data_IF_005832587823
#
_entry.id   IF_005832587823
#
_cell.length_a   1.000
_cell.length_b   1.000
_cell.length_c   1.000
_cell.angle_alpha   90.00
_cell.angle_beta   90.00
_cell.angle_gamma   90.00
#
_symmetry.space_group_name_H-M   'P 1'
#
loop_
_entity.id
_entity.type
_entity.pdbx_description
1 polymer ?
#
# COMPACT_ATOMS: atom_id res chain seq x y z
N UNK A 1 -17.80 -43.17 -61.10
CA UNK A 1 -17.39 -42.46 -59.90
C UNK A 1 -17.03 -41.14 -59.63
N UNK A 2 -17.65 -39.86 -60.08
CA UNK A 2 -17.18 -38.84 -59.80
C UNK A 2 -16.76 -38.21 -60.65
N UNK A 3 -17.31 -37.46 -61.78
CA UNK A 3 -17.15 -37.08 -62.59
C UNK A 3 -17.17 -35.11 -62.94
N UNK A 4 -16.28 -34.47 -63.29
CA UNK A 4 -16.32 -32.53 -63.62
C UNK A 4 -16.28 -32.03 -62.83
N UNK A 5 -15.24 -30.50 -62.61
CA UNK A 5 -15.82 -29.63 -63.70
C UNK A 5 -14.24 -28.72 -63.33
N UNK A 6 -13.54 -28.62 -64.27
CA UNK A 6 -12.32 -27.34 -64.27
C UNK A 6 -13.22 -26.31 -64.61
N UNK A 7 -13.54 -25.28 -64.03
CA UNK A 7 -13.96 -24.15 -64.34
C UNK A 7 -12.99 -22.72 -64.60
N UNK A 8 -12.79 -22.73 -65.74
CA UNK A 8 -12.14 -21.37 -66.49
C UNK A 8 -13.31 -20.66 -66.62
N UNK A 9 -13.41 -19.49 -65.95
CA UNK A 9 -14.18 -17.75 -66.63
C UNK A 9 -13.06 -16.79 -66.19
N UNK A 10 -12.27 -16.60 -67.35
CA UNK A 10 -11.85 -15.15 -67.51
C UNK A 10 -13.22 -14.40 -67.66
N UNK A 11 -12.68 -13.05 -66.62
CA UNK A 11 -13.62 -11.68 -67.08
C UNK A 11 -12.68 -10.66 -66.36
N UNK A 12 -12.59 -9.92 -67.65
CA UNK A 12 -12.41 -8.04 -66.66
C UNK A 12 -11.72 -7.50 -65.79
N UNK A 13 -10.25 -6.85 -66.39
CA UNK A 13 -9.91 -5.74 -65.98
C UNK A 13 -11.00 -4.91 -65.63
N UNK A 14 -11.11 -4.49 -64.37
CA UNK A 14 -11.88 -3.20 -63.96
C UNK A 14 -10.96 -1.97 -63.77
N UNK A 15 -11.06 -0.97 -64.09
CA UNK A 15 -10.24 0.40 -64.27
C UNK A 15 -9.92 0.56 -62.63
N UNK A 16 -8.95 0.80 -62.10
CA UNK A 16 -8.99 2.40 -61.35
C UNK A 16 -10.31 2.36 -60.46
N UNK A 17 -10.81 2.02 -59.61
CA UNK A 17 -11.55 2.85 -58.77
C UNK A 17 -10.46 3.23 -57.87
N UNK A 18 -10.52 4.49 -57.41
CA UNK A 18 -9.61 5.12 -56.18
C UNK A 18 -11.06 5.15 -55.63
N UNK A 19 -10.75 4.19 -54.78
CA UNK A 19 -11.35 4.31 -53.16
C UNK A 19 -11.08 5.37 -52.61
N UNK A 20 -11.67 6.98 -52.81
CA UNK A 20 -11.74 7.51 -52.18
C UNK A 20 -12.29 7.20 -50.02
N UNK A 21 -11.41 6.48 -50.01
CA UNK A 21 -11.87 6.41 -48.55
C UNK A 21 -11.62 8.36 -47.70
N UNK A 22 -12.79 8.52 -46.89
CA UNK A 22 -13.22 9.65 -46.39
C UNK A 22 -11.48 10.29 -45.14
N UNK A 23 -10.75 11.22 -45.74
CA UNK A 23 -9.56 11.67 -44.96
C UNK A 23 -9.96 11.59 -43.60
N UNK A 24 -11.09 11.98 -43.25
CA UNK A 24 -11.38 11.62 -41.36
C UNK A 24 -11.20 10.40 -40.91
N UNK A 25 -11.48 9.08 -41.37
CA UNK A 25 -11.50 7.64 -40.69
C UNK A 25 -10.25 7.98 -40.27
N UNK A 26 -9.07 8.18 -40.70
CA UNK A 26 -7.85 8.31 -40.42
C UNK A 26 -7.34 9.02 -39.81
N UNK A 27 -7.74 10.30 -39.24
CA UNK A 27 -7.40 11.27 -38.64
C UNK A 27 -7.97 10.83 -37.08
N UNK A 28 -9.13 10.16 -37.19
CA UNK A 28 -10.22 10.06 -35.82
C UNK A 28 -9.34 8.70 -35.46
N UNK A 29 -8.12 7.42 -36.11
CA UNK A 29 -7.72 6.50 -35.66
C UNK A 29 -5.72 7.02 -35.19
N UNK A 30 -5.63 8.41 -36.03
CA UNK A 30 -4.30 8.66 -35.00
C UNK A 30 -4.82 9.33 -33.86
N UNK A 31 -5.75 9.92 -33.42
CA UNK A 31 -6.23 10.87 -32.48
C UNK A 31 -6.39 10.07 -31.06
N UNK A 32 -6.77 8.18 -31.08
CA UNK A 32 -7.07 7.52 -30.44
C UNK A 32 -5.64 6.87 -29.70
N UNK A 33 -4.56 7.01 -30.06
CA UNK A 33 -3.48 6.24 -30.19
C UNK A 33 -2.76 7.53 -29.34
N UNK A 34 -2.97 8.65 -29.58
CA UNK A 34 -2.61 9.46 -28.42
C UNK A 34 -2.92 10.07 -27.19
N UNK A 35 -3.87 9.00 -26.78
CA UNK A 35 -3.75 8.67 -25.46
C UNK A 35 -2.54 8.27 -24.39
N UNK A 36 -1.92 9.59 -23.17
CA UNK A 36 -1.27 9.44 -22.27
C UNK A 36 -1.26 7.96 -22.16
N UNK A 37 -0.66 7.32 -21.73
CA UNK A 37 -0.56 6.50 -20.68
C UNK A 37 -0.72 7.06 -19.26
N UNK A 38 -1.90 6.85 -19.03
CA UNK A 38 -2.15 7.38 -17.41
C UNK A 38 -1.16 6.03 -16.63
N UNK A 39 -0.14 5.84 -16.39
CA UNK A 39 0.53 5.26 -15.34
C UNK A 39 -0.50 5.05 -14.23
N UNK A 40 -1.11 3.56 -13.70
CA UNK A 40 -1.90 3.90 -12.68
C UNK A 40 -1.06 3.93 -11.56
N UNK A 41 -1.10 5.48 -10.64
CA UNK A 41 -0.16 5.28 -9.45
C UNK A 41 -0.39 3.90 -9.01
N UNK A 42 0.49 3.03 -8.67
CA UNK A 42 0.12 2.15 -7.93
C UNK A 42 0.83 2.45 -6.75
N UNK A 43 -0.15 1.89 -5.69
CA UNK A 43 0.16 2.77 -4.08
C UNK A 43 2.30 2.08 -3.38
N UNK A 44 2.70 2.78 -3.48
CA UNK A 44 3.93 2.44 -3.01
C UNK A 44 3.98 2.22 -1.56
N UNK A 45 3.07 1.88 -0.72
CA UNK A 45 3.27 1.07 0.38
C UNK A 45 1.94 -0.06 0.40
N UNK A 46 2.20 -1.14 0.30
CA UNK A 46 0.69 -1.71 0.42
C UNK A 46 1.00 -3.33 1.56
N UNK A 47 0.18 -3.38 2.25
CA UNK A 47 0.07 -4.65 3.04
C UNK A 47 -0.12 -5.79 2.29
N UNK A 48 0.33 -6.79 2.65
CA UNK A 48 0.50 -8.37 1.92
C UNK A 48 -0.07 -9.28 2.94
N UNK A 49 -0.07 -8.94 4.25
CA UNK A 49 -0.02 -9.38 5.22
C UNK A 49 -0.92 -8.37 6.12
N UNK A 50 -2.31 -8.60 6.86
CA UNK A 50 -2.65 -8.25 7.86
C UNK A 50 -3.51 -8.97 8.98
N UNK A 51 -3.02 -9.16 10.25
CA UNK A 51 -3.98 -10.08 11.13
C UNK A 51 -3.74 -9.64 12.74
N UNK A 52 -4.90 -9.22 13.22
CA UNK A 52 -5.19 -9.29 15.26
C UNK A 52 -5.18 -10.70 15.35
N UNK A 53 -4.84 -11.19 16.21
CA UNK A 53 -5.01 -12.35 16.92
C UNK A 53 -5.00 -11.95 18.16
N UNK A 54 -5.35 -13.17 19.42
CA UNK A 54 -5.43 -12.92 20.54
C UNK A 54 -3.99 -13.81 21.37
N UNK A 55 -3.11 -13.48 21.67
CA UNK A 55 -2.30 -13.90 22.33
C UNK A 55 -1.62 -13.65 23.70
N UNK A 56 -1.63 -14.81 24.57
CA UNK A 56 -1.19 -14.84 26.10
C UNK A 56 -1.53 -13.43 26.57
N UNK A 57 -3.13 -13.82 26.17
CA UNK A 57 -4.15 -12.82 26.65
C UNK A 57 -3.98 -11.33 26.28
N UNK A 58 -3.38 -10.85 25.60
CA UNK A 58 -3.63 -9.52 24.81
C UNK A 58 -4.29 -9.88 23.45
N UNK A 59 -4.45 -8.47 22.64
CA UNK A 59 -5.01 -7.99 21.50
C UNK A 59 -3.49 -8.34 20.55
N UNK A 60 -2.94 -8.85 19.90
CA UNK A 60 -1.96 -8.37 18.92
C UNK A 60 -1.99 -8.32 17.48
N UNK A 61 -0.84 -7.44 17.06
CA UNK A 61 -1.37 -7.12 15.30
C UNK A 61 0.01 -7.74 14.94
N UNK A 62 -0.35 -8.73 13.56
CA UNK A 62 0.76 -8.73 12.93
C UNK A 62 0.28 -8.50 11.79
N UNK A 63 1.67 -7.57 10.98
CA UNK A 63 1.33 -6.87 9.56
C UNK A 63 2.49 -7.35 8.84
N UNK A 64 2.36 -7.37 7.57
CA UNK A 64 3.75 -7.14 6.43
C UNK A 64 3.36 -6.40 5.73
N UNK A 65 4.71 -5.71 5.11
CA UNK A 65 4.28 -4.42 4.38
C UNK A 65 5.34 -4.02 3.58
N UNK A 66 5.20 -4.23 2.23
CA UNK A 66 6.15 -4.20 0.74
C UNK A 66 5.97 -2.80 0.85
N UNK A 67 7.35 -2.13 0.02
CA UNK A 67 7.50 -0.69 0.01
C UNK A 67 8.05 -0.76 -1.74
N UNK A 68 7.34 0.28 -2.23
CA UNK A 68 7.85 0.45 -3.45
C UNK A 68 8.22 1.91 -3.70
N UNK A 69 9.88 2.38 -2.95
CA UNK A 69 9.69 3.14 -3.03
C UNK A 69 10.48 4.33 -4.34
N UNK A 70 9.95 5.63 -4.62
CA UNK A 70 10.24 6.53 -5.48
C UNK A 70 11.45 6.42 -5.71
N UNK A 71 12.38 6.57 -7.17
CA UNK A 71 13.89 7.12 -7.25
C UNK A 71 14.53 8.11 -6.29
N UNK A 72 12.88 9.13 -6.38
CA UNK A 72 13.85 10.46 -5.42
C UNK A 72 14.25 10.29 -3.67
N UNK A 73 13.08 9.62 -3.76
CA UNK A 73 13.05 8.87 -1.90
C UNK A 73 14.22 8.09 -1.59
N UNK A 74 14.38 7.08 -2.92
CA UNK A 74 15.92 6.37 -2.29
C UNK A 74 16.83 6.96 -2.17
N UNK A 75 17.05 7.79 -3.76
CA UNK A 75 18.39 8.97 -3.74
C UNK A 75 18.41 10.06 -2.49
N UNK A 76 17.06 10.56 -1.51
CA UNK A 76 17.40 11.42 -0.36
C UNK A 76 18.02 10.12 1.02
N UNK A 77 17.41 9.11 1.21
CA UNK A 77 18.07 8.18 2.28
C UNK A 77 19.33 7.92 2.06
N UNK A 78 20.15 7.63 0.47
CA UNK A 78 21.53 7.21 -0.10
C UNK A 78 22.33 8.28 0.58
N UNK A 79 21.52 9.59 0.54
CA UNK A 79 22.57 11.30 0.88
C UNK A 79 21.98 11.34 2.67
N UNK A 80 21.68 10.66 3.49
CA UNK A 80 21.69 10.83 4.66
C UNK A 80 20.94 11.70 4.94
N UNK A 81 19.86 11.57 4.03
CA UNK A 81 18.39 12.39 4.52
C UNK A 81 17.32 11.42 5.09
N UNK A 82 17.41 11.78 6.73
CA UNK A 82 16.60 10.91 7.75
C UNK A 82 14.83 11.18 6.92
N UNK A 83 14.33 10.34 6.68
CA UNK A 83 13.20 9.89 6.02
C UNK A 83 12.22 9.32 7.01
N UNK A 84 11.20 9.88 7.80
CA UNK A 84 10.25 9.78 8.88
C UNK A 84 9.23 9.05 8.37
N UNK A 85 8.83 7.32 8.75
CA UNK A 85 7.60 7.17 8.13
C UNK A 85 6.78 6.85 9.49
N UNK A 86 5.36 7.49 9.62
CA UNK A 86 4.58 7.16 10.30
C UNK A 86 3.39 6.42 10.36
N UNK A 87 3.52 5.37 10.91
CA UNK A 87 2.49 4.46 11.25
C UNK A 87 1.12 4.80 12.67
N UNK A 88 0.32 4.03 12.28
CA UNK A 88 -0.62 4.60 13.20
C UNK A 88 -1.77 3.65 13.30
N UNK A 89 -2.25 2.90 14.31
CA UNK A 89 -3.25 1.56 14.47
C UNK A 89 -3.83 2.39 15.54
N UNK A 90 -5.19 1.93 15.06
CA UNK A 90 -6.61 2.21 15.66
C UNK A 90 -7.10 0.70 16.03
N UNK A 91 -7.66 0.82 17.75
CA UNK A 91 -8.35 -0.35 17.89
C UNK A 91 -9.99 0.35 17.63
N UNK A 92 -11.17 -0.14 16.70
CA UNK A 92 -12.41 0.42 16.73
C UNK A 92 -13.44 -0.58 17.27
N UNK A 93 -14.10 -0.35 18.59
CA UNK A 93 -15.27 -1.20 18.86
C UNK A 93 -16.59 -0.74 18.04
N UNK A 94 -17.38 -1.62 17.42
CA UNK A 94 -18.68 -1.54 16.61
C UNK A 94 -19.69 -2.06 17.94
N UNK A 95 -20.36 -1.49 17.35
CA UNK A 95 -21.78 -1.66 18.57
C UNK A 95 -23.24 -1.76 17.95
N UNK A 96 -23.97 -2.57 17.61
CA UNK A 96 -25.49 -2.32 17.40
C UNK A 96 -26.00 -2.22 18.17
N UNK A 97 -27.09 -0.43 18.28
CA UNK A 97 -27.88 -0.36 18.99
C UNK A 97 -29.37 0.33 18.56
N UNK A 98 -30.74 -0.16 18.69
CA UNK A 98 -32.11 0.29 18.03
C UNK A 98 -31.63 0.62 16.86
N UNK A 99 -31.21 0.01 16.29
CA UNK A 99 -30.79 0.21 14.28
C UNK A 99 -29.86 1.08 14.12
N UNK A 100 -29.01 1.26 14.82
CA UNK A 100 -28.03 2.06 14.37
C UNK A 100 -26.58 1.21 14.62
N UNK A 101 -25.40 1.64 14.10
CA UNK A 101 -24.39 1.57 14.49
C UNK A 101 -23.64 1.93 14.91
N UNK A 102 -22.75 2.59 16.11
CA UNK A 102 -21.99 3.12 17.02
C UNK A 102 -20.58 2.67 16.52
N UNK A 103 -19.80 3.23 16.32
CA UNK A 103 -17.86 3.07 16.44
C UNK A 103 -17.36 4.14 17.65
N UNK A 104 -17.02 3.53 18.16
CA UNK A 104 -16.20 4.01 19.50
C UNK A 104 -13.96 3.57 19.21
N UNK A 105 -13.55 4.70 19.35
CA UNK A 105 -12.38 4.17 19.10
C UNK A 105 -12.04 3.79 21.03
N UNK A 106 -11.28 2.51 20.90
CA UNK A 106 -10.79 1.63 22.61
C UNK A 106 -9.36 2.43 22.46
N UNK A 107 -8.35 2.51 21.46
CA UNK A 107 -7.06 2.22 21.49
C UNK A 107 -6.21 3.20 19.95
N UNK A 108 -5.53 3.78 20.29
CA UNK A 108 -4.75 4.81 19.36
C UNK A 108 -3.05 4.38 19.72
N UNK A 109 -2.61 4.16 18.71
CA UNK A 109 -0.94 4.14 18.99
C UNK A 109 -0.67 4.66 17.75
N UNK A 110 0.31 5.77 17.68
CA UNK A 110 1.32 6.52 16.53
C UNK A 110 2.37 6.63 16.86
N UNK A 111 3.49 6.16 16.18
CA UNK A 111 4.63 6.40 16.19
C UNK A 111 5.67 6.89 14.52
N UNK A 112 6.79 7.07 14.84
CA UNK A 112 7.92 6.95 14.08
C UNK A 112 8.67 6.10 14.26
N UNK A 113 9.06 5.77 12.92
CA UNK A 113 10.76 5.06 12.43
C UNK A 113 11.41 5.99 11.79
N UNK A 114 12.38 6.37 11.74
CA UNK A 114 13.44 6.96 10.74
C UNK A 114 14.23 5.81 10.12
N UNK A 115 14.50 6.47 8.51
CA UNK A 115 15.34 5.05 7.74
C UNK A 115 16.09 6.35 6.77
N UNK A 116 17.28 6.08 6.96
CA UNK A 116 18.57 6.84 6.45
C UNK A 116 19.65 5.84 6.17
N UNK A 117 20.32 6.53 5.25
CA UNK A 117 21.89 5.80 5.01
C UNK A 117 22.66 6.42 5.81
N UNK A 118 23.93 5.57 6.48
CA UNK A 118 25.31 6.35 7.13
C UNK A 118 26.54 5.98 6.61
N UNK A 119 27.17 6.57 6.62
CA UNK A 119 29.12 6.05 6.29
C UNK A 119 29.40 5.35 4.79
N UNK A 120 30.35 5.40 4.69
CA UNK A 120 31.45 4.70 3.12
C UNK A 120 30.78 3.45 1.97
N UNK A 121 30.73 2.61 3.53
CA UNK A 121 29.86 1.55 3.01
C UNK A 121 28.49 1.27 2.68
N UNK A 122 27.39 2.43 2.83
CA UNK A 122 26.43 2.85 2.86
C UNK A 122 25.61 1.75 3.70
N UNK A 123 25.35 1.76 5.03
CA UNK A 123 24.86 0.66 5.53
C UNK A 123 23.22 1.62 6.58
N UNK A 124 22.37 0.90 6.24
CA UNK A 124 20.76 1.52 6.51
C UNK A 124 20.60 1.55 7.69
N UNK A 125 20.12 2.69 8.53
CA UNK A 125 19.82 2.65 9.79
C UNK A 125 18.12 2.65 9.98
N UNK A 126 17.16 1.69 10.76
CA UNK A 126 15.93 2.48 11.22
C UNK A 126 16.21 2.25 12.80
N UNK A 127 15.62 3.74 13.10
CA UNK A 127 15.41 4.04 14.55
C UNK A 127 14.13 4.00 14.77
N UNK A 128 13.74 3.51 15.99
CA UNK A 128 11.99 3.29 16.33
C UNK A 128 11.36 4.14 17.59
N UNK A 129 11.25 5.40 16.62
CA UNK A 129 10.85 6.45 18.34
C UNK A 129 9.84 6.14 19.33
N UNK A 130 9.20 5.10 18.88
CA UNK A 130 8.57 4.29 20.27
C UNK A 130 9.38 3.52 21.00
N UNK A 131 10.49 2.55 20.76
CA UNK A 131 10.91 2.24 21.36
C UNK A 131 12.34 2.22 21.49
N UNK A 132 13.17 2.95 21.38
CA UNK A 132 14.27 3.91 20.89
C UNK A 132 15.25 2.83 20.81
N UNK A 133 14.80 1.56 19.40
CA UNK A 133 15.25 0.68 19.05
C UNK A 133 16.05 1.33 17.65
N UNK A 134 17.21 0.84 17.58
CA UNK A 134 18.35 1.23 16.18
C UNK A 134 18.88 0.00 15.88
N UNK A 135 18.47 0.03 14.61
CA UNK A 135 19.10 -1.56 13.76
C UNK A 135 19.76 -1.18 12.57
N UNK A 136 21.07 -1.76 12.29
CA UNK A 136 21.72 -1.35 10.90
C UNK A 136 21.36 -2.70 9.95
N UNK A 137 21.80 -2.35 8.52
CA UNK A 137 21.68 -3.05 7.71
C UNK A 137 22.66 -3.22 6.65
N UNK A 138 23.27 -3.92 5.88
CA UNK A 138 23.71 -3.75 4.69
C UNK A 138 23.06 -3.51 3.27
N UNK A 139 21.66 -3.38 3.20
CA UNK A 139 20.70 -3.28 1.95
C UNK A 139 19.81 -2.77 2.69
N UNK A 140 19.15 -1.58 1.58
CA UNK A 140 17.77 -0.78 1.74
C UNK A 140 16.81 -1.65 2.19
N UNK A 141 16.62 -2.74 1.10
CA UNK A 141 15.56 -4.19 1.21
C UNK A 141 15.66 -4.34 2.32
N UNK A 142 16.36 -4.86 3.34
CA UNK A 142 16.62 -5.37 4.09
C UNK A 142 16.32 -4.81 5.59
N UNK A 143 16.48 -3.70 5.66
CA UNK A 143 16.07 -2.08 6.04
C UNK A 143 14.12 -2.34 5.88
N UNK A 144 13.65 -2.12 4.34
CA UNK A 144 12.55 -1.97 4.55
C UNK A 144 11.46 -2.84 4.55
N UNK A 145 11.95 -4.25 5.08
CA UNK A 145 11.41 -5.07 5.47
C UNK A 145 11.19 -5.46 6.75
N UNK A 146 12.41 -4.67 7.17
CA UNK A 146 12.12 -4.63 8.98
C UNK A 146 10.97 -3.64 9.75
N UNK A 147 11.57 -2.87 8.35
CA UNK A 147 10.05 -1.48 8.63
C UNK A 147 8.78 -1.90 8.65
N UNK A 148 8.54 -2.77 7.47
CA UNK A 148 7.15 -3.20 7.07
C UNK A 148 6.61 -4.33 7.66
N UNK A 149 7.62 -5.12 8.47
CA UNK A 149 6.97 -6.31 9.69
C UNK A 149 6.84 -5.98 10.71
N UNK A 150 5.76 -6.14 11.41
CA UNK A 150 5.12 -5.91 12.78
C UNK A 150 4.68 -7.56 13.16
N UNK A 151 5.90 -8.21 14.12
CA UNK A 151 5.44 -9.42 14.78
C UNK A 151 4.52 -8.81 16.14
N UNK A 152 4.33 -9.75 16.51
CA UNK A 152 3.06 -9.89 17.74
C UNK A 152 2.96 -8.21 18.19
N UNK A 153 2.55 -7.19 17.52
CA UNK A 153 2.72 -5.92 18.26
C UNK A 153 1.42 -5.79 19.11
N UNK A 154 1.68 -5.90 20.63
CA UNK A 154 0.71 -5.43 21.21
C UNK A 154 -0.04 -3.75 21.55
N UNK A 155 -1.81 -4.47 21.81
CA UNK A 155 -2.38 -3.44 21.03
C UNK A 155 -3.20 -3.08 22.72
N UNK A 156 -3.80 -4.08 22.73
CA UNK A 156 -4.72 -3.85 24.55
C UNK A 156 -4.44 -5.23 24.96
N UNK A 157 -5.02 -5.22 26.37
CA UNK A 157 -5.16 -6.87 27.26
C UNK A 157 -7.08 -6.90 26.87
N UNK A 158 -6.92 -7.99 27.29
CA UNK A 158 -7.74 -8.66 26.61
C UNK A 158 -9.31 -8.77 27.71
N UNK A 159 -8.49 -8.64 28.89
CA UNK A 159 -9.45 -8.07 30.21
C UNK A 159 -10.53 -6.73 29.48
N UNK A 160 -10.00 -6.26 28.92
CA UNK A 160 -10.59 -4.54 28.44
C UNK A 160 -11.37 -4.70 27.23
N UNK A 161 -11.54 -5.94 26.50
CA UNK A 161 -12.22 -6.07 25.50
C UNK A 161 -13.26 -6.91 26.07
N UNK A 162 -14.63 -6.87 24.91
CA UNK A 162 -16.01 -7.14 25.28
C UNK A 162 -16.54 -8.30 24.25
N UNK A 163 -16.81 -9.62 24.51
CA UNK A 163 -16.21 -11.28 23.87
C UNK A 163 -17.61 -10.66 22.96
N UNK A 164 -19.01 -10.22 23.25
CA UNK A 164 -20.05 -10.03 22.58
C UNK A 164 -19.77 -8.70 21.39
N UNK A 165 -18.79 -7.96 21.27
CA UNK A 165 -18.47 -6.92 20.70
C UNK A 165 -17.61 -7.21 19.50
N UNK A 166 -18.08 -6.03 18.10
CA UNK A 166 -17.11 -6.74 17.09
C UNK A 166 -16.24 -5.82 17.64
N UNK A 167 -14.73 -5.87 17.15
CA UNK A 167 -13.80 -5.46 16.99
C UNK A 167 -13.06 -5.42 15.63
N UNK A 168 -12.27 -4.39 15.08
CA UNK A 168 -11.43 -3.86 14.10
C UNK A 168 -10.34 -3.12 14.44
N UNK A 169 -9.49 -3.36 13.47
CA UNK A 169 -7.98 -3.25 13.79
C UNK A 169 -7.52 -2.64 12.30
N UNK A 170 -7.32 -0.96 12.84
CA UNK A 170 -7.47 0.01 11.26
C UNK A 170 -5.74 0.04 11.79
N UNK A 171 -5.06 0.27 10.28
CA UNK A 171 -3.79 0.30 10.70
C UNK A 171 -3.21 1.09 8.80
N UNK A 172 -2.38 2.22 9.02
CA UNK A 172 -2.19 3.11 7.97
C UNK A 172 -0.44 3.34 8.39
N UNK A 173 0.17 3.10 7.28
CA UNK A 173 1.46 3.54 7.47
C UNK A 173 2.17 4.83 5.93
N UNK A 174 2.33 5.72 6.41
CA UNK A 174 3.17 7.07 5.31
C UNK A 174 4.14 7.53 5.77
N UNK A 175 4.79 7.66 4.60
CA UNK A 175 5.51 8.98 4.74
C UNK A 175 5.39 10.34 5.38
N UNK A 176 5.87 10.72 6.51
CA UNK A 176 5.43 11.68 6.93
C UNK A 176 6.50 13.18 6.53
N UNK A 177 5.85 13.74 5.38
CA UNK A 177 6.64 14.87 4.49
C UNK A 177 6.35 16.07 5.38
N UNK A 178 5.67 16.75 6.16
CA UNK A 178 5.89 17.33 7.29
C UNK A 178 7.94 17.20 8.08
N UNK A 179 8.00 16.12 8.31
CA UNK A 179 8.96 16.37 8.93
C UNK A 179 10.46 16.01 7.83
N UNK A 180 10.24 15.89 6.83
CA UNK A 180 11.38 16.47 5.68
C UNK A 180 12.04 17.92 6.06
N UNK A 181 13.52 17.38 5.71
CA UNK A 181 14.49 18.49 6.13
C UNK A 181 13.71 20.12 5.67
N UNK A 182 14.27 20.96 6.04
CA UNK A 182 14.05 22.38 5.22
C UNK A 182 13.85 22.69 3.82
N UNK A 183 15.25 22.54 3.32
CA UNK A 183 15.15 22.37 1.99
C UNK A 183 13.86 21.54 0.95
N UNK A 184 13.86 20.37 1.62
CA UNK A 184 12.96 19.10 0.94
C UNK A 184 11.25 19.28 1.30
N UNK A 185 11.36 20.52 2.18
CA UNK A 185 9.81 20.85 2.50
C UNK A 185 8.95 21.11 1.47
N UNK A 186 9.58 22.47 0.62
CA UNK A 186 9.22 23.17 -0.56
C UNK A 186 8.57 21.39 -1.88
N UNK A 187 9.54 20.64 -1.64
CA UNK A 187 9.23 19.38 -2.81
C UNK A 187 8.24 18.02 -2.17
N UNK A 188 8.16 18.31 -0.73
CA UNK A 188 7.58 17.48 -0.30
C UNK A 188 6.14 17.89 -0.45
N UNK A 189 5.64 19.13 -0.25
CA UNK A 189 4.26 19.73 -0.88
C UNK A 189 3.93 19.81 -2.48
N UNK A 190 5.22 19.65 -3.34
CA UNK A 190 4.53 19.93 -4.53
C UNK A 190 4.57 18.84 -5.41
N UNK A 191 5.11 17.66 -5.08
CA UNK A 191 5.78 16.42 -5.26
C UNK A 191 5.27 15.25 -5.24
N UNK A 192 4.45 14.72 -6.02
CA UNK A 192 3.93 13.53 -5.75
C UNK A 192 4.73 12.50 -5.03
N UNK A 193 5.56 12.28 -5.15
CA UNK A 193 6.44 10.93 -5.19
C UNK A 193 6.83 10.96 -3.54
N UNK A 194 6.79 12.47 -2.71
CA UNK A 194 7.11 12.44 -1.14
C UNK A 194 5.55 12.17 -0.73
N UNK A 195 4.08 11.87 -1.15
CA UNK A 195 3.45 11.09 -0.61
C UNK A 195 2.83 9.59 -0.60
N UNK A 196 3.92 9.32 -0.27
CA UNK A 196 3.79 7.83 0.17
C UNK A 196 2.76 7.33 1.44
N UNK A 197 1.43 6.64 1.19
CA UNK A 197 0.68 6.20 1.65
C UNK A 197 -0.21 5.01 1.71
N UNK A 198 0.25 4.27 2.47
CA UNK A 198 -0.63 2.99 2.17
C UNK A 198 -2.35 2.78 2.48
N UNK A 199 -2.95 4.19 3.04
CA UNK A 199 -4.20 4.42 3.22
C UNK A 199 -4.37 3.63 4.28
N UNK A 200 -5.55 3.49 4.98
CA UNK A 200 -5.93 2.53 5.71
C UNK A 200 -6.81 1.39 5.34
N UNK A 201 -5.73 0.17 6.22
CA UNK A 201 -6.12 -1.03 6.36
C UNK A 201 -7.03 -1.41 7.35
N UNK A 202 -8.01 -2.29 7.16
CA UNK A 202 -8.61 -3.27 8.22
C UNK A 202 -8.76 -4.00 8.18
N UNK A 203 -8.81 -4.90 9.22
CA UNK A 203 -9.00 -6.27 9.52
C UNK A 203 -9.93 -6.23 11.02
N UNK A 204 -11.54 -7.25 10.88
CA UNK A 204 -12.18 -7.53 11.98
C UNK A 204 -11.22 -8.58 12.68
N UNK A 205 -11.33 -8.44 13.96
CA UNK A 205 -10.61 -9.04 15.19
C UNK A 205 -11.88 -9.75 15.61
N UNK A 206 -11.16 -11.34 15.79
CA UNK A 206 -12.30 -11.94 16.53
C UNK A 206 -11.80 -12.24 18.34
N UNK A 207 -12.76 -12.05 19.07
CA UNK A 207 -12.55 -12.00 20.62
C UNK A 207 -13.43 -13.30 21.08
N UNK A 208 -12.75 -14.22 21.87
CA UNK A 208 -12.50 -15.47 22.03
C UNK A 208 -13.45 -15.42 23.42
N UNK A 209 -14.95 -15.68 23.39
CA UNK A 209 -15.81 -15.87 24.46
C UNK A 209 -14.74 -16.67 25.78
N UNK A 210 -15.02 -15.88 26.79
CA UNK A 210 -14.78 -16.23 27.91
C UNK A 210 -15.17 -17.92 28.33
N UNK A 211 -14.42 -18.45 28.67
CA UNK A 211 -14.91 -19.73 28.27
C UNK A 211 -14.71 -19.85 30.42
N UNK A 212 -16.29 -20.18 30.46
CA UNK A 212 -16.49 -20.11 32.06
C UNK A 212 -16.71 -21.49 32.69
N UNK A 213 -15.17 -21.91 32.85
CA UNK A 213 -14.36 -22.83 34.00
C UNK A 213 -15.19 -22.77 35.28
N UNK A 214 -16.26 -23.33 35.35
CA UNK A 214 -17.21 -23.93 36.80
C UNK A 214 -16.01 -24.71 37.70
N UNK A 215 -15.44 -24.33 38.05
CA UNK A 215 -14.65 -24.93 39.70
C UNK A 215 -15.83 -25.66 40.41
#
# INVERSE_FOLDING_TARGET
>A
MIWTVFFIVCLKKVSSMIFFSPPYLSLLVSFLLSLPNVALAQNPIHFVYLKGVVQEKQLVLNAVVEFELPPPVILAIDHDIHIQFKTEIVLLEEQDMLGMTFKRERQSIAYHTELYAYGVNRYYVLYNHRNYKRRTFQTLEAALQTLGTLQAMPIVDLSELDAEKTYFLKIRLQLDKWRLPAPLLIDGLLEEYWRLNSGWQEVKVHIPKKVDIKR
#
